data_IF_079214985535
#
_entry.id   IF_079214985535
#
_cell.length_a   1.000
_cell.length_b   1.000
_cell.length_c   1.000
_cell.angle_alpha   90.00
_cell.angle_beta   90.00
_cell.angle_gamma   90.00
#
_symmetry.space_group_name_H-M   'P 1'
#
loop_
_entity.id
_entity.type
_entity.pdbx_description
1 polymer ?
#
# COMPACT_ATOMS: atom_id res chain seq x y z
N UNK A 1 -21.12 12.68 -27.04
CA UNK A 1 -19.93 12.20 -27.06
C UNK A 1 -20.29 10.60 -26.25
N UNK A 2 -19.94 9.31 -26.94
CA UNK A 2 -20.53 8.44 -26.42
C UNK A 2 -18.86 7.76 -26.18
N UNK A 3 -18.69 7.59 -24.65
CA UNK A 3 -17.68 6.66 -24.21
C UNK A 3 -17.71 4.73 -24.11
N UNK A 4 -16.98 3.80 -25.13
CA UNK A 4 -17.16 2.53 -24.14
C UNK A 4 -16.54 2.23 -23.15
N UNK A 5 -17.15 1.49 -22.50
CA UNK A 5 -17.00 0.58 -21.46
C UNK A 5 -15.80 -0.43 -21.83
N UNK A 6 -14.85 -0.73 -21.35
CA UNK A 6 -14.06 -2.13 -21.99
C UNK A 6 -14.62 -2.83 -20.47
N UNK A 7 -15.28 -3.86 -21.05
CA UNK A 7 -15.73 -5.50 -20.34
C UNK A 7 -14.57 -6.43 -20.45
N UNK A 8 -13.51 -6.40 -18.81
CA UNK A 8 -12.82 -7.54 -18.84
C UNK A 8 -13.68 -8.52 -17.81
N UNK A 9 -13.47 -9.35 -18.75
CA UNK A 9 -13.71 -11.19 -18.18
C UNK A 9 -13.01 -11.35 -17.11
N UNK A 10 -13.83 -11.69 -15.96
CA UNK A 10 -13.13 -12.49 -14.39
C UNK A 10 -13.34 -14.03 -15.24
N UNK A 11 -12.37 -14.62 -15.39
CA UNK A 11 -12.09 -15.69 -15.03
C UNK A 11 -12.26 -16.85 -13.71
N UNK A 12 -13.46 -17.15 -13.56
CA UNK A 12 -13.23 -18.19 -12.21
C UNK A 12 -12.91 -19.37 -12.84
N UNK A 13 -12.21 -19.83 -12.00
CA UNK A 13 -11.21 -21.11 -11.77
C UNK A 13 -12.42 -21.98 -10.69
N UNK A 14 -13.34 -22.19 -11.24
CA UNK A 14 -14.17 -23.45 -10.60
C UNK A 14 -12.96 -24.63 -10.45
N UNK A 15 -12.52 -25.04 -9.12
CA UNK A 15 -12.55 -26.84 -8.92
C UNK A 15 -13.21 -27.20 -8.74
N UNK A 16 -13.94 -28.19 -9.50
CA UNK A 16 -14.80 -28.85 -8.76
C UNK A 16 -14.49 -30.71 -8.60
N UNK A 17 -14.21 -31.18 -7.36
CA UNK A 17 -14.52 -32.25 -7.36
C UNK A 17 -15.60 -32.94 -7.82
N UNK A 18 -15.04 -34.38 -8.40
CA UNK A 18 -15.99 -35.89 -9.16
C UNK A 18 -15.29 -36.83 -9.06
N UNK A 19 -14.65 -38.48 -8.79
CA UNK A 19 -16.21 -38.24 -7.54
C UNK A 19 -16.15 -39.37 -8.80
N UNK A 20 -16.31 -40.82 -8.67
CA UNK A 20 -16.55 -41.69 -9.72
C UNK A 20 -15.51 -42.59 -10.46
N UNK A 21 -15.86 -43.58 -9.39
CA UNK A 21 -15.89 -45.57 -9.34
C UNK A 21 -16.41 -45.80 -10.59
N UNK A 22 -15.98 -46.73 -11.27
CA UNK A 22 -16.76 -48.37 -11.69
C UNK A 22 -15.51 -48.87 -12.30
N UNK A 23 -15.07 -50.03 -12.73
CA UNK A 23 -14.88 -50.86 -13.20
C UNK A 23 -15.49 -51.25 -14.92
N UNK A 24 -15.03 -51.64 -15.83
CA UNK A 24 -14.71 -53.36 -15.91
C UNK A 24 -14.13 -54.01 -16.49
N UNK A 25 -13.81 -55.18 -16.39
CA UNK A 25 -13.10 -56.17 -16.77
C UNK A 25 -13.46 -56.54 -18.28
N UNK A 26 -12.75 -56.51 -19.15
CA UNK A 26 -12.91 -57.46 -20.93
C UNK A 26 -11.63 -58.06 -20.65
N UNK A 27 -11.43 -59.87 -20.50
CA UNK A 27 -10.81 -60.78 -21.05
C UNK A 27 -10.80 -60.55 -22.90
N UNK A 28 -10.07 -61.12 -23.37
CA UNK A 28 -10.13 -61.87 -24.36
C UNK A 28 -8.90 -60.67 -25.56
N UNK A 29 -7.88 -61.80 -26.18
CA UNK A 29 -7.69 -62.77 -27.01
C UNK A 29 -6.26 -62.96 -27.03
N UNK A 30 -6.02 -64.55 -27.00
CA UNK A 30 -4.94 -64.54 -27.78
C UNK A 30 -5.02 -64.94 -28.78
N UNK A 31 -4.18 -64.53 -30.27
CA UNK A 31 -3.82 -65.10 -30.72
C UNK A 31 -2.14 -64.48 -30.97
N UNK A 32 -1.16 -66.19 -30.83
CA UNK A 32 -0.18 -66.57 -30.96
C UNK A 32 0.14 -66.42 -32.42
N UNK A 33 1.23 -65.99 -33.13
CA UNK A 33 1.68 -65.45 -34.45
C UNK A 33 3.38 -66.09 -34.49
N UNK A 34 3.30 -67.36 -35.04
CA UNK A 34 4.40 -67.79 -34.56
C UNK A 34 5.40 -67.15 -35.67
N UNK A 35 6.81 -67.21 -35.41
CA UNK A 35 8.13 -67.42 -35.88
C UNK A 35 8.64 -66.93 -37.18
N UNK A 36 9.74 -66.38 -37.11
CA UNK A 36 10.45 -65.57 -38.46
C UNK A 36 10.95 -64.13 -38.30
N UNK A 37 12.21 -63.80 -37.61
CA UNK A 37 13.37 -63.56 -37.91
C UNK A 37 13.87 -63.19 -36.13
N UNK A 38 15.17 -64.12 -36.16
CA UNK A 38 16.38 -64.20 -35.11
C UNK A 38 16.99 -62.96 -36.44
N UNK A 39 16.68 -61.62 -36.68
CA UNK A 39 17.59 -60.85 -37.00
C UNK A 39 18.84 -60.89 -36.26
N UNK A 40 19.95 -61.74 -36.12
CA UNK A 40 20.95 -61.72 -36.01
C UNK A 40 21.37 -60.30 -35.68
N UNK A 41 21.48 -59.84 -34.30
CA UNK A 41 21.67 -58.76 -33.66
C UNK A 41 23.07 -58.90 -33.69
N UNK A 42 23.63 -58.49 -34.99
CA UNK A 42 25.50 -58.29 -35.16
C UNK A 42 25.62 -57.40 -33.88
N UNK A 43 26.00 -57.76 -32.46
CA UNK A 43 26.47 -57.29 -31.73
C UNK A 43 28.15 -56.46 -32.27
N UNK A 44 27.32 -55.65 -32.96
CA UNK A 44 28.41 -54.30 -32.73
C UNK A 44 28.94 -53.52 -31.43
N UNK A 45 30.16 -54.80 -31.18
CA UNK A 45 30.92 -54.10 -30.01
C UNK A 45 30.94 -52.93 -30.76
N UNK A 46 30.94 -51.80 -30.77
CA UNK A 46 31.64 -50.64 -31.10
C UNK A 46 32.43 -50.21 -30.02
N UNK A 47 33.51 -50.34 -30.52
CA UNK A 47 34.46 -49.28 -29.56
C UNK A 47 34.34 -47.71 -29.97
N UNK A 48 33.99 -47.43 -28.57
CA UNK A 48 33.58 -46.07 -28.71
C UNK A 48 34.57 -44.95 -28.87
N UNK A 49 34.43 -44.43 -30.28
CA UNK A 49 34.71 -43.29 -31.04
C UNK A 49 35.46 -42.52 -29.77
N UNK A 50 36.50 -41.69 -29.65
CA UNK A 50 36.90 -40.52 -28.76
C UNK A 50 36.30 -39.18 -29.41
N UNK A 51 36.20 -39.22 -30.58
CA UNK A 51 34.96 -38.07 -31.46
C UNK A 51 33.38 -38.12 -30.56
N UNK A 52 33.00 -39.24 -30.51
CA UNK A 52 31.30 -39.24 -29.81
C UNK A 52 31.49 -38.99 -28.65
N UNK A 53 32.92 -39.54 -28.06
CA UNK A 53 32.59 -38.92 -26.39
C UNK A 53 33.02 -37.40 -26.54
N UNK A 54 33.41 -36.73 -27.32
CA UNK A 54 33.77 -35.15 -27.40
C UNK A 54 32.59 -34.56 -27.60
N UNK A 55 31.98 -34.92 -28.32
CA UNK A 55 30.63 -34.77 -28.98
C UNK A 55 29.27 -34.49 -28.15
N UNK A 56 29.78 -35.65 -26.84
CA UNK A 56 28.40 -35.83 -25.92
C UNK A 56 29.17 -35.02 -24.96
N UNK A 57 30.12 -34.58 -24.39
CA UNK A 57 30.75 -33.72 -23.70
C UNK A 57 30.38 -32.12 -23.95
N UNK A 58 30.62 -31.94 -25.03
CA UNK A 58 30.63 -30.51 -25.65
C UNK A 58 28.77 -30.10 -25.77
N UNK A 59 27.83 -31.33 -26.13
CA UNK A 59 26.52 -31.26 -25.94
C UNK A 59 25.95 -31.07 -24.38
N UNK A 60 26.60 -31.95 -23.55
CA UNK A 60 26.26 -31.88 -22.25
C UNK A 60 26.62 -30.61 -21.53
N UNK A 61 27.74 -29.75 -21.81
CA UNK A 61 28.19 -28.69 -21.41
C UNK A 61 27.69 -27.62 -21.79
N UNK A 62 27.03 -27.39 -23.31
CA UNK A 62 26.27 -26.80 -23.58
C UNK A 62 25.03 -26.40 -22.98
N UNK A 63 24.22 -27.91 -22.85
CA UNK A 63 22.92 -27.96 -22.15
C UNK A 63 22.91 -27.38 -20.70
N UNK A 64 23.84 -27.92 -20.45
CA UNK A 64 24.27 -27.30 -18.69
C UNK A 64 24.13 -25.94 -18.85
N UNK A 65 25.30 -25.39 -19.69
CA UNK A 65 25.13 -23.75 -19.37
C UNK A 65 23.32 -23.27 -19.79
N UNK A 66 22.99 -23.56 -20.99
CA UNK A 66 21.61 -22.89 -21.05
C UNK A 66 21.08 -23.40 -19.95
N UNK A 67 20.81 -24.00 -19.43
CA UNK A 67 20.08 -24.46 -18.19
C UNK A 67 20.09 -23.33 -16.95
N UNK A 68 21.72 -22.87 -16.74
CA UNK A 68 22.01 -22.71 -15.46
C UNK A 68 21.48 -20.75 -16.07
N UNK A 69 21.92 -20.64 -17.56
CA UNK A 69 21.22 -19.55 -18.28
C UNK A 69 19.86 -18.89 -17.85
N UNK A 70 18.97 -19.81 -18.02
CA UNK A 70 17.43 -19.52 -17.72
C UNK A 70 17.24 -19.60 -16.22
N UNK A 71 17.85 -20.54 -15.21
CA UNK A 71 17.82 -20.14 -13.73
C UNK A 71 18.08 -18.58 -13.31
N UNK A 72 19.57 -18.34 -13.66
CA UNK A 72 20.05 -17.12 -13.29
C UNK A 72 19.06 -16.02 -13.79
N UNK A 73 18.37 -15.76 -15.11
CA UNK A 73 16.89 -15.05 -15.58
C UNK A 73 16.21 -15.14 -14.97
N UNK A 74 15.46 -16.22 -14.43
CA UNK A 74 14.50 -16.83 -13.84
C UNK A 74 14.19 -16.30 -12.20
N UNK A 75 15.68 -16.27 -11.64
CA UNK A 75 15.54 -16.11 -10.38
C UNK A 75 15.82 -13.86 -10.51
N UNK A 76 16.77 -13.98 -11.21
CA UNK A 76 16.31 -12.16 -11.08
C UNK A 76 15.09 -11.26 -11.55
N UNK A 77 14.16 -11.72 -12.34
CA UNK A 77 12.89 -11.21 -12.81
C UNK A 77 11.96 -11.76 -11.63
N UNK A 78 12.38 -13.12 -10.57
CA UNK A 78 11.59 -13.15 -9.44
C UNK A 78 11.22 -11.94 -8.27
N UNK A 79 12.96 -12.05 -8.39
CA UNK A 79 13.36 -11.08 -6.95
C UNK A 79 12.88 -9.08 -7.69
N UNK A 80 13.32 -8.91 -8.77
CA UNK A 80 12.56 -7.84 -9.16
C UNK A 80 10.86 -7.86 -8.99
N UNK A 81 10.20 -8.63 -9.31
CA UNK A 81 8.83 -8.84 -9.00
C UNK A 81 8.21 -8.89 -7.89
N UNK A 82 9.14 -9.69 -6.88
CA UNK A 82 8.95 -9.57 -5.33
C UNK A 82 9.19 -8.03 -4.64
N UNK A 83 10.11 -7.37 -5.15
CA UNK A 83 10.53 -6.21 -4.86
C UNK A 83 9.42 -5.49 -5.28
N UNK A 84 9.13 -5.22 -6.35
CA UNK A 84 7.67 -4.48 -6.79
C UNK A 84 6.60 -4.45 -6.23
N UNK A 85 6.98 -6.23 -5.80
CA UNK A 85 5.53 -6.06 -4.77
C UNK A 85 5.18 -5.44 -3.53
N UNK A 86 6.17 -6.26 -2.74
CA UNK A 86 6.79 -5.56 -1.59
C UNK A 86 6.27 -4.05 -1.81
N UNK A 87 6.56 -3.23 -2.44
CA UNK A 87 6.33 -1.54 -2.49
C UNK A 87 5.15 -1.59 -2.73
N UNK A 88 4.22 -2.07 -3.77
CA UNK A 88 2.96 -1.53 -3.92
C UNK A 88 2.12 -1.97 -2.46
N UNK A 89 2.61 -3.25 -1.82
CA UNK A 89 1.97 -3.39 -0.90
C UNK A 89 2.05 -2.46 0.31
N UNK A 90 3.47 -2.01 0.11
CA UNK A 90 3.48 -1.21 1.23
C UNK A 90 2.94 0.36 1.42
N UNK A 91 2.96 1.17 -0.40
CA UNK A 91 1.86 2.06 -0.41
C UNK A 91 0.76 1.41 -0.20
N UNK A 92 0.25 0.57 -0.15
CA UNK A 92 -1.50 0.38 -0.56
C UNK A 92 -1.70 0.17 1.49
N UNK A 93 -0.56 -0.31 1.81
CA UNK A 93 -0.95 -0.06 3.71
C UNK A 93 -0.80 1.08 4.07
N UNK A 94 0.22 1.80 4.01
CA UNK A 94 -0.10 3.19 4.33
C UNK A 94 -1.15 4.17 3.80
N UNK A 95 -1.59 3.91 2.51
CA UNK A 95 -3.08 4.85 2.17
C UNK A 95 -4.25 4.11 2.35
N UNK A 96 -4.22 2.98 3.11
CA UNK A 96 -5.68 2.69 3.48
C UNK A 96 -5.51 2.55 5.31
N UNK A 97 -4.46 2.96 6.19
CA UNK A 97 -4.29 3.53 7.24
C UNK A 97 -4.67 4.81 7.22
N UNK A 98 -3.89 5.76 6.58
CA UNK A 98 -4.22 7.45 6.03
C UNK A 98 -5.75 7.51 6.18
N UNK A 99 -6.22 6.53 5.30
CA UNK A 99 -8.18 6.88 4.65
C UNK A 99 -8.46 6.63 6.15
N UNK A 100 -8.34 5.54 6.52
CA UNK A 100 -9.31 4.65 8.17
C UNK A 100 -8.91 6.26 9.12
N UNK A 101 -7.32 6.56 8.92
CA UNK A 101 -7.18 7.67 10.38
C UNK A 101 -7.89 8.98 9.98
N UNK A 102 -7.74 9.21 9.11
CA UNK A 102 -8.32 10.81 8.36
C UNK A 102 -9.96 10.40 8.45
N UNK A 103 -10.78 9.31 8.33
CA UNK A 103 -12.02 9.08 8.70
C UNK A 103 -12.49 9.40 9.68
N UNK A 104 -11.65 9.37 11.02
CA UNK A 104 -11.84 9.76 12.42
C UNK A 104 -11.50 10.47 13.04
N UNK A 105 -11.04 11.78 12.08
CA UNK A 105 -10.91 13.53 12.38
C UNK A 105 -11.83 13.88 13.59
N UNK A 106 -11.24 14.59 14.65
CA UNK A 106 -12.51 15.02 15.36
C UNK A 106 -11.93 16.77 15.23
N UNK A 107 -10.80 17.10 15.67
CA UNK A 107 -10.24 18.52 15.89
C UNK A 107 -9.02 18.67 15.42
N UNK A 108 -8.19 20.36 15.78
CA UNK A 108 -7.04 20.43 16.15
C UNK A 108 -6.06 20.10 14.87
N UNK A 109 -7.03 20.31 13.14
CA UNK A 109 -6.40 19.87 12.56
C UNK A 109 -4.70 21.04 11.52
N UNK A 110 -3.53 20.75 11.82
CA UNK A 110 -2.90 21.10 11.51
C UNK A 110 -1.98 20.63 9.87
N UNK A 111 -1.50 21.36 9.35
CA UNK A 111 -0.63 20.30 8.37
C UNK A 111 0.15 21.29 7.24
N UNK A 112 1.42 21.10 6.54
CA UNK A 112 2.19 21.20 5.46
C UNK A 112 1.79 20.30 4.23
N UNK A 113 3.20 20.74 3.42
CA UNK A 113 2.64 19.98 2.38
C UNK A 113 3.71 18.78 2.51
N UNK A 114 4.65 18.29 3.63
CA UNK A 114 5.24 17.14 3.89
C UNK A 114 4.77 16.37 5.32
N UNK A 115 3.83 17.71 6.22
CA UNK A 115 3.59 16.74 7.69
C UNK A 115 2.21 17.07 7.75
N UNK A 116 1.56 16.34 8.58
CA UNK A 116 -0.03 16.53 8.84
C UNK A 116 -0.12 16.03 10.29
N UNK A 117 -1.06 16.29 10.88
CA UNK A 117 -1.23 16.21 12.38
C UNK A 117 -2.42 16.65 13.01
N UNK A 118 -3.44 16.05 13.33
CA UNK A 118 -4.72 15.71 13.86
C UNK A 118 -4.99 15.17 15.30
N UNK A 119 -5.89 15.62 16.13
CA UNK A 119 -6.76 14.79 16.48
C UNK A 119 -7.73 13.62 16.25
N UNK A 120 -7.52 12.76 16.47
CA UNK A 120 -8.84 11.15 16.38
C UNK A 120 -9.30 10.69 17.43
N UNK A 121 -10.43 10.24 17.21
CA UNK A 121 -10.69 9.55 18.42
C UNK A 121 -10.28 7.80 17.98
N UNK A 122 -10.12 7.11 19.28
CA UNK A 122 -9.41 5.69 19.52
C UNK A 122 -9.94 4.81 19.94
N UNK A 123 -10.70 3.91 19.40
CA UNK A 123 -11.57 2.91 20.60
C UNK A 123 -10.13 2.61 21.39
N UNK A 124 -10.86 2.64 22.55
CA UNK A 124 -9.86 2.20 23.79
C UNK A 124 -9.51 1.08 23.79
N UNK A 125 -8.53 0.41 24.00
CA UNK A 125 -7.86 -0.68 23.67
C UNK A 125 -8.43 -1.22 25.02
N UNK A 126 -8.27 -3.23 25.33
CA UNK A 126 -8.67 -3.77 26.17
C UNK A 126 -7.49 -3.65 27.24
N UNK A 127 -6.56 -3.34 27.31
CA UNK A 127 -5.40 -3.72 28.02
C UNK A 127 -5.13 -2.42 28.36
N UNK A 128 -5.98 -1.40 28.17
CA UNK A 128 -6.03 -0.19 28.98
C UNK A 128 -7.18 -0.15 29.81
N UNK A 129 -7.85 -1.12 29.91
CA UNK A 129 -9.05 -1.37 31.25
C UNK A 129 -8.33 -2.06 32.73
N UNK A 130 -7.19 -2.83 32.03
CA UNK A 130 -6.32 -3.60 33.44
C UNK A 130 -6.47 -2.25 35.04
N UNK A 131 -7.74 -2.28 35.42
CA UNK A 131 -7.03 -1.45 36.56
C UNK A 131 -6.29 -1.82 37.85
N UNK A 132 -5.12 -0.69 37.98
CA UNK A 132 -4.29 -1.02 38.89
C UNK A 132 -4.97 -1.72 40.02
N UNK A 133 -4.26 -1.73 40.60
CA UNK A 133 -4.05 -3.15 42.43
C UNK A 133 -5.28 -2.88 42.85
N UNK A 134 -6.22 -1.98 42.69
CA UNK A 134 -7.27 -2.31 43.91
C UNK A 134 -8.46 -1.86 42.78
N UNK A 135 -9.11 -1.68 41.20
CA UNK A 135 -10.17 -1.67 40.92
C UNK A 135 -10.30 -0.21 40.44
N UNK A 136 -9.56 0.91 40.87
CA UNK A 136 -9.69 1.97 40.96
C UNK A 136 -9.03 2.72 39.10
N UNK A 137 -9.81 3.36 38.48
CA UNK A 137 -9.33 3.72 37.74
C UNK A 137 -8.24 5.23 37.76
N UNK A 138 -7.20 5.43 37.92
CA UNK A 138 -6.29 6.00 38.44
C UNK A 138 -6.14 7.55 37.66
N UNK A 139 -6.61 7.46 36.02
CA UNK A 139 -6.69 8.46 35.42
C UNK A 139 -7.39 8.48 34.30
N UNK A 140 -8.03 9.79 33.94
CA UNK A 140 -9.25 9.78 33.00
C UNK A 140 -8.42 9.69 31.88
N UNK A 141 -8.62 8.47 31.11
CA UNK A 141 -7.85 8.38 29.94
C UNK A 141 -9.34 8.64 28.97
N UNK A 142 -8.42 9.81 27.75
CA UNK A 142 -9.11 10.11 26.89
C UNK A 142 -9.23 9.31 25.48
N UNK A 143 -10.03 9.00 25.17
CA UNK A 143 -10.10 8.30 23.49
C UNK A 143 -9.71 8.47 22.50
N UNK A 144 -9.15 9.99 22.90
CA UNK A 144 -8.14 10.62 21.88
C UNK A 144 -6.81 11.06 21.69
N UNK A 145 -6.64 10.81 20.57
CA UNK A 145 -4.99 10.64 20.56
C UNK A 145 -4.55 11.56 19.48
N UNK A 146 -3.60 12.26 19.42
CA UNK A 146 -2.92 13.45 18.24
C UNK A 146 -2.17 12.41 17.59
N UNK A 147 -2.11 12.45 16.46
CA UNK A 147 -1.65 11.61 15.34
C UNK A 147 -0.60 12.95 14.56
N UNK A 148 0.56 12.42 14.06
CA UNK A 148 1.65 13.28 13.37
C UNK A 148 2.46 11.86 12.42
N UNK A 149 1.77 12.44 11.15
CA UNK A 149 2.91 11.89 9.91
C UNK A 149 3.61 12.98 9.30
N UNK A 150 4.64 12.83 9.35
CA UNK A 150 5.82 13.14 9.07
C UNK A 150 5.93 12.56 7.61
N UNK A 151 6.56 13.38 6.22
CA UNK A 151 6.99 12.61 5.36
C UNK A 151 8.61 12.56 5.59
N UNK A 152 9.97 12.03 4.56
CA UNK A 152 10.91 11.89 4.77
C UNK A 152 11.44 13.38 4.33
N UNK A 153 12.37 13.48 5.59
CA UNK A 153 13.46 14.83 5.68
C UNK A 153 14.45 14.98 3.89
N UNK A 154 14.21 15.75 3.70
CA UNK A 154 15.40 16.49 2.17
C UNK A 154 16.06 15.23 2.36
N UNK A 155 16.77 14.31 2.96
CA UNK A 155 17.96 13.17 3.18
C UNK A 155 17.25 11.83 3.45
N UNK A 156 15.84 11.95 4.08
CA UNK A 156 15.18 10.87 4.90
C UNK A 156 14.44 9.64 3.78
N UNK A 157 14.65 8.21 4.29
CA UNK A 157 14.02 7.24 3.63
C UNK A 157 12.99 6.76 4.61
N UNK A 158 11.95 7.10 4.50
CA UNK A 158 10.92 6.65 5.62
C UNK A 158 9.78 7.71 5.90
N UNK A 159 8.54 7.32 5.77
CA UNK A 159 7.26 7.87 6.23
C UNK A 159 6.99 7.61 7.75
N UNK A 160 7.39 8.73 8.64
CA UNK A 160 6.88 8.55 10.40
C UNK A 160 5.42 8.36 10.43
N UNK A 161 5.11 8.02 11.25
CA UNK A 161 3.83 8.07 12.45
C UNK A 161 4.16 8.43 13.89
N UNK A 162 3.86 9.32 14.14
CA UNK A 162 3.80 9.39 15.97
C UNK A 162 2.53 9.55 16.39
N UNK A 163 1.97 8.64 17.38
CA UNK A 163 0.99 8.74 17.98
C UNK A 163 0.97 8.92 19.56
N UNK A 164 0.43 10.22 20.21
CA UNK A 164 0.64 10.17 21.42
C UNK A 164 -0.73 10.15 21.55
N UNK A 165 -1.35 10.01 22.98
CA UNK A 165 -2.40 10.45 23.49
C UNK A 165 -2.50 11.48 23.94
N UNK A 166 -3.97 12.44 23.81
CA UNK A 166 -4.25 13.44 23.77
C UNK A 166 -4.97 13.86 24.96
N UNK A 167 -3.64 14.35 25.90
CA UNK A 167 -4.06 15.34 26.86
C UNK A 167 -4.22 16.51 26.95
N UNK A 168 -5.57 16.65 27.34
CA UNK A 168 -5.69 18.06 27.57
C UNK A 168 -4.54 18.86 28.20
N UNK A 169 -3.47 19.26 27.76
CA UNK A 169 -2.26 20.06 28.58
C UNK A 169 -2.92 21.76 28.68
N UNK A 170 -3.24 22.14 29.76
CA UNK A 170 -3.65 23.10 30.16
C UNK A 170 -2.87 24.24 29.81
N UNK A 171 -2.46 24.53 28.91
CA UNK A 171 -1.72 26.10 28.52
C UNK A 171 -0.63 26.28 29.09
N UNK A 172 0.78 25.60 28.46
CA UNK A 172 2.16 26.43 28.82
C UNK A 172 2.56 26.69 27.16
N UNK A 173 2.36 28.11 26.52
CA UNK A 173 2.05 28.55 25.00
C UNK A 173 3.86 28.43 25.53
N UNK A 174 4.97 27.80 26.79
CA UNK A 174 6.23 28.42 26.22
C UNK A 174 7.06 27.22 25.33
N UNK A 175 6.56 25.66 24.89
CA UNK A 175 7.02 25.04 24.63
C UNK A 175 7.58 24.89 22.91
N UNK A 176 6.37 25.80 22.21
CA UNK A 176 5.97 26.14 21.02
C UNK A 176 7.89 26.25 20.18
N UNK A 177 8.22 27.04 20.80
CA UNK A 177 9.48 27.80 19.88
C UNK A 177 10.58 26.43 19.95
N UNK A 178 10.87 25.62 20.16
CA UNK A 178 12.21 24.85 20.64
C UNK A 178 11.75 23.33 19.00
N UNK A 179 10.61 23.81 18.68
CA UNK A 179 10.42 22.28 17.67
C UNK A 179 11.08 22.77 16.43
N UNK A 180 12.01 23.09 16.15
CA UNK A 180 13.09 23.25 15.03
C UNK A 180 14.80 23.12 15.26
N UNK A 181 14.70 22.15 15.61
CA UNK A 181 16.16 21.89 15.34
C UNK A 181 16.02 19.88 15.44
N UNK A 182 16.32 19.12 15.30
CA UNK A 182 16.58 17.71 15.53
C UNK A 182 16.88 17.23 17.15
N UNK A 183 15.91 17.17 18.03
CA UNK A 183 15.82 16.72 19.69
C UNK A 183 16.22 15.12 19.35
N UNK A 184 17.69 14.79 18.48
CA UNK A 184 18.42 13.59 18.77
C UNK A 184 18.72 13.46 20.63
N UNK A 185 18.25 14.32 21.82
CA UNK A 185 18.43 14.02 23.23
C UNK A 185 17.60 12.95 23.80
N UNK A 186 16.23 12.96 23.22
CA UNK A 186 15.40 11.74 23.64
C UNK A 186 15.54 10.63 22.40
N UNK A 187 16.07 9.42 22.19
CA UNK A 187 16.18 8.71 21.80
C UNK A 187 15.45 7.52 20.95
N UNK A 188 14.23 8.10 20.96
CA UNK A 188 13.18 7.12 20.59
C UNK A 188 12.50 7.80 19.00
N UNK A 189 13.55 7.13 18.50
CA UNK A 189 12.94 7.83 16.94
C UNK A 189 11.45 7.09 16.74
N UNK A 190 10.92 7.79 15.92
CA UNK A 190 9.26 7.46 16.28
C UNK A 190 9.23 6.17 14.88
N UNK A 191 7.95 5.54 14.79
CA UNK A 191 8.10 4.22 14.10
C UNK A 191 8.23 4.35 12.80
N UNK A 192 8.73 3.85 12.09
CA UNK A 192 8.94 3.49 10.08
C UNK A 192 8.00 2.84 10.00
N UNK A 193 7.34 3.68 9.09
CA UNK A 193 6.05 3.17 8.75
C UNK A 193 6.30 2.37 6.92
N UNK A 194 7.02 2.96 6.62
CA UNK A 194 7.31 2.13 5.31
C UNK A 194 8.96 3.01 5.02
N UNK A 195 10.01 2.06 4.44
CA UNK A 195 11.18 2.94 3.45
C UNK A 195 11.20 2.57 1.93
N UNK A 196 9.83 2.47 1.42
CA UNK A 196 9.29 2.27 0.27
C UNK A 196 8.89 3.42 -0.49
N UNK A 197 8.29 4.41 0.01
CA UNK A 197 7.89 5.85 0.37
C UNK A 197 9.02 6.67 0.63
N UNK A 198 9.27 7.31 -0.65
CA UNK A 198 10.34 8.18 -0.38
C UNK A 198 9.62 9.72 -0.61
N UNK A 199 8.71 10.40 -0.57
CA UNK A 199 8.69 11.48 -1.01
C UNK A 199 6.82 11.19 -0.74
N UNK A 200 6.38 12.35 0.11
CA UNK A 200 5.07 12.74 0.37
C UNK A 200 4.66 13.95 0.05
N UNK A 201 3.56 13.80 -0.49
CA UNK A 201 2.93 15.45 -0.63
C UNK A 201 1.31 15.49 0.20
N UNK A 202 0.70 16.42 0.83
CA UNK A 202 -0.41 16.55 0.94
C UNK A 202 -0.70 18.10 1.04
N UNK A 203 -2.33 17.80 0.40
CA UNK A 203 -2.90 18.97 -0.34
C UNK A 203 -3.90 19.11 0.66
N UNK A 204 -4.56 20.46 1.10
CA UNK A 204 -6.02 20.45 1.19
C UNK A 204 -7.00 21.29 1.03
N UNK A 205 -8.18 20.89 0.80
CA UNK A 205 -9.69 21.48 -0.10
C UNK A 205 -9.81 22.32 0.50
N UNK A 206 -9.90 23.82 0.55
CA UNK A 206 -10.83 25.02 1.06
C UNK A 206 -11.87 25.55 0.16
N UNK A 207 -13.19 24.84 0.21
CA UNK A 207 -14.43 25.14 -0.87
C UNK A 207 -13.72 24.29 -2.25
N UNK A 208 -13.58 25.11 -3.34
CA UNK A 208 -13.12 24.81 -4.09
C UNK A 208 -11.41 25.22 -4.52
N UNK A 209 -10.86 25.76 -3.64
CA UNK A 209 -9.75 25.69 -4.09
C UNK A 209 -8.28 24.66 -3.28
N UNK A 210 -7.50 24.93 -3.89
CA UNK A 210 -6.35 23.21 -3.10
C UNK A 210 -5.46 23.90 -2.69
N UNK A 211 -4.88 24.08 -1.13
CA UNK A 211 -3.51 24.74 -0.35
C UNK A 211 -2.77 23.82 -0.29
N UNK A 212 -1.55 24.37 -0.04
CA UNK A 212 -0.12 23.26 0.52
C UNK A 212 -0.29 23.33 1.99
N UNK A 213 -0.86 24.14 3.23
CA UNK A 213 -0.87 24.12 4.04
C UNK A 213 -2.30 24.43 4.59
N UNK A 214 -2.32 23.67 5.89
CA UNK A 214 -3.55 24.05 6.69
C UNK A 214 -3.82 24.35 7.97
N UNK A 215 -3.69 25.55 8.50
CA UNK A 215 -3.66 25.39 10.14
C UNK A 215 -5.12 26.69 10.67
N UNK A 216 -6.18 25.12 10.87
CA UNK A 216 -7.26 25.60 11.59
C UNK A 216 -7.84 24.19 12.66
N UNK A 217 -9.15 24.77 13.62
CA UNK A 217 -9.59 23.87 14.31
C UNK A 217 -10.39 22.82 13.52
N UNK A 218 -10.88 23.17 12.82
CA UNK A 218 -11.48 22.51 11.42
C UNK A 218 -11.00 21.88 10.28
N UNK A 219 -11.23 20.96 10.06
CA UNK A 219 -10.55 19.92 8.85
C UNK A 219 -10.93 20.30 7.53
N UNK A 220 -10.09 20.35 6.77
CA UNK A 220 -10.26 20.55 5.34
C UNK A 220 -11.59 19.65 5.01
N UNK A 221 -12.32 20.20 3.62
CA UNK A 221 -13.21 19.39 3.00
C UNK A 221 -12.84 17.99 2.43
N UNK A 222 -11.29 18.21 1.95
CA UNK A 222 -11.02 17.01 1.02
C UNK A 222 -9.01 17.16 1.18
N UNK A 223 -8.70 15.93 1.53
CA UNK A 223 -6.93 15.63 1.36
C UNK A 223 -6.42 15.14 0.18
N UNK A 224 -5.62 15.75 -0.50
CA UNK A 224 -5.05 15.23 -1.56
C UNK A 224 -3.59 14.65 -1.19
N UNK A 225 -3.74 13.16 -1.53
CA UNK A 225 -1.83 12.69 -0.69
C UNK A 225 -2.07 11.91 -1.86
N UNK A 226 -0.39 12.46 -2.17
CA UNK A 226 0.44 12.24 -3.03
C UNK A 226 1.77 11.30 -2.39
N UNK A 227 2.16 10.12 -2.97
CA UNK A 227 2.88 9.32 -2.73
C UNK A 227 4.37 8.59 -4.11
N UNK A 228 5.25 9.07 -3.45
CA UNK A 228 6.53 8.73 -4.68
C UNK A 228 7.64 7.62 -3.92
N UNK A 229 8.16 6.72 -4.72
CA UNK A 229 9.57 6.10 -4.73
C UNK A 229 10.56 6.79 -4.94
N UNK A 230 10.63 8.25 -5.48
CA UNK A 230 11.64 8.91 -5.35
C UNK A 230 12.16 10.02 -4.78
N UNK A 231 12.83 10.49 -4.16
CA UNK A 231 12.95 11.54 -3.90
C UNK A 231 12.82 12.77 -4.49
N UNK A 232 11.79 13.69 -4.18
CA UNK A 232 12.05 15.45 -5.42
C UNK A 232 13.19 15.84 -5.72
N UNK A 233 13.47 15.91 -6.61
CA UNK A 233 14.91 16.24 -7.39
C UNK A 233 14.55 18.24 -7.24
N UNK A 234 16.11 18.15 -6.56
CA UNK A 234 16.18 19.64 -5.86
C UNK A 234 15.91 20.85 -7.06
N UNK A 235 15.73 20.32 -8.31
CA UNK A 235 15.17 21.40 -9.28
C UNK A 235 13.86 21.23 -10.24
N UNK A 236 12.93 19.85 -9.41
CA UNK A 236 11.78 19.96 -9.71
C UNK A 236 10.51 20.40 -8.51
N UNK A 237 9.84 20.98 -9.39
CA UNK A 237 8.89 21.75 -8.38
C UNK A 237 7.44 20.61 -8.32
N UNK A 238 7.13 20.48 -7.07
CA UNK A 238 5.99 19.52 -6.55
C UNK A 238 5.20 19.24 -7.42
N UNK A 239 4.58 20.18 -8.63
CA UNK A 239 3.62 20.27 -9.63
C UNK A 239 3.86 19.08 -11.01
N UNK A 240 5.05 19.02 -10.88
CA UNK A 240 5.78 18.17 -12.42
C UNK A 240 6.61 16.83 -11.39
N UNK A 241 6.26 16.59 -9.99
CA UNK A 241 7.09 15.16 -9.76
C UNK A 241 6.70 14.07 -10.68
N UNK A 242 7.67 13.07 -11.71
CA UNK A 242 7.59 12.29 -12.53
C UNK A 242 7.77 11.15 -11.86
N UNK A 243 7.86 10.78 -10.50
CA UNK A 243 8.27 9.81 -9.71
C UNK A 243 6.94 9.21 -9.06
N UNK A 244 5.41 9.78 -9.22
CA UNK A 244 4.34 9.56 -8.37
C UNK A 244 3.49 8.33 -8.62
N UNK A 245 3.97 7.44 -7.82
CA UNK A 245 3.04 5.89 -7.79
C UNK A 245 1.55 6.06 -7.37
N UNK A 246 1.22 7.03 -6.68
CA UNK A 246 -0.01 6.78 -6.29
C UNK A 246 -0.48 8.29 -5.73
N UNK A 247 -1.77 8.62 -6.14
CA UNK A 247 -2.55 9.71 -5.85
C UNK A 247 -4.03 9.25 -5.56
N UNK A 248 -4.56 9.95 -4.22
CA UNK A 248 -5.92 10.14 -3.74
C UNK A 248 -6.38 11.10 -2.90
N UNK A 249 -7.37 11.31 -3.51
CA UNK A 249 -7.93 12.59 -2.69
C UNK A 249 -8.87 11.75 -2.01
N UNK A 250 -9.37 12.08 -0.48
CA UNK A 250 -9.69 11.42 0.86
C UNK A 250 -10.75 12.51 1.30
N UNK A 251 -12.14 12.54 1.13
CA UNK A 251 -13.09 13.33 1.90
C UNK A 251 -13.10 12.74 3.14
N UNK A 252 -13.13 14.13 4.02
CA UNK A 252 -13.65 14.19 5.34
C UNK A 252 -14.57 14.40 5.81
N UNK A 253 -15.18 13.29 6.32
CA UNK A 253 -16.75 13.22 6.83
C UNK A 253 -17.17 14.44 7.77
N UNK A 254 -16.23 14.87 9.09
CA UNK A 254 -16.42 15.46 9.40
C UNK A 254 -16.41 17.32 9.52
N UNK A 255 -15.61 17.37 8.13
CA UNK A 255 -16.26 18.60 7.71
C UNK A 255 -17.38 19.31 6.67
N UNK A 256 -18.36 17.80 6.37
CA UNK A 256 -19.42 18.13 5.83
C UNK A 256 -20.57 18.74 6.59
N UNK A 257 -20.51 18.40 8.04
CA UNK A 257 -21.72 19.25 8.80
C UNK A 257 -21.91 20.87 9.01
N UNK A 258 -21.23 21.55 8.21
CA UNK A 258 -20.70 22.38 8.60
C UNK A 258 -21.68 22.81 7.01
N UNK A 259 -21.76 22.83 5.86
CA UNK A 259 -22.07 23.20 4.70
C UNK A 259 -24.16 23.48 4.53
N UNK A 260 -24.78 22.52 5.60
CA UNK A 260 -26.19 22.49 4.96
C UNK A 260 -27.09 23.58 6.12
N UNK A 261 -26.28 23.91 6.61
CA UNK A 261 -27.13 25.28 7.67
C UNK A 261 -27.00 26.98 6.68
N UNK A 262 -26.83 26.90 5.85
CA UNK A 262 -26.13 28.29 4.98
C UNK A 262 -27.63 28.62 3.66
N UNK A 263 -28.56 27.69 3.84
CA UNK A 263 -29.92 27.42 3.22
C UNK A 263 -31.12 28.24 3.75
N UNK A 264 -30.77 29.14 4.73
CA UNK A 264 -31.63 30.26 5.44
C UNK A 264 -32.52 31.48 4.42
N UNK A 265 -33.18 31.48 3.80
CA UNK A 265 -34.17 32.21 3.90
C UNK A 265 -33.92 33.48 3.03
N UNK A 266 -33.89 33.46 1.51
CA UNK A 266 -34.03 34.64 0.99
C UNK A 266 -35.89 34.91 0.64
N UNK A 267 -36.28 35.07 1.58
CA UNK A 267 -38.11 34.91 1.53
C UNK A 267 -37.96 35.84 0.37
N UNK A 268 -38.94 35.87 -0.69
CA UNK A 268 -39.98 36.19 -1.94
C UNK A 268 -40.50 37.28 -1.57
N UNK A 269 -40.12 38.61 -0.79
CA UNK A 269 -41.42 39.41 -0.20
C UNK A 269 -41.50 40.55 -1.26
N UNK A 270 -42.43 39.51 -2.12
CA UNK A 270 -43.08 40.60 -3.27
C UNK A 270 -44.02 41.84 -2.36
N UNK A 271 -43.54 42.56 -1.99
CA UNK A 271 -45.02 43.99 -1.76
C UNK A 271 -45.70 44.06 -2.81
N UNK A 272 -46.84 43.82 -2.27
CA UNK A 272 -48.17 44.65 -3.24
C UNK A 272 -48.02 46.19 -3.16
N UNK A 273 -48.30 46.82 -4.20
CA UNK A 273 -48.32 48.30 -4.43
C UNK A 273 -49.99 48.48 -4.30
N UNK A 274 -50.53 49.10 -3.44
CA UNK A 274 -51.73 49.78 -3.25
C UNK A 274 -52.10 50.94 -4.60
N UNK A 275 -52.93 51.10 -5.88
CA UNK A 275 -53.43 52.30 -5.78
C UNK A 275 -55.04 53.08 -5.43
#
# INVERSE_FOLDING_TARGET
MTFSQPTNVAASVSEQMTGGSDLPAHARCCTARPNGQRRRQIRQEGAFTLLEVLLAVMICVGLFFGVLSFYRTTAEVRDQAQHEATRISAVRLVMQRLNTELQTIQANFNGDSNSLEFVRTTLPRTDEWTGGELGRVRQANTDLSKVKYRGPATNGVAIFRDEQPFVTERESEEAIQNLELIDEEQGKLPPVLSHEIRHVRFRYRSGQDWLDAWSSNKPPAAIEITLGNEKLPDDVEFTDYPFEIFRRVIHIPSAQEFVSNTSTDESDDLQEEPL
#
